data_IF_783367015310
#
_entry.id   IF_783367015310
#
_cell.length_a   1.000
_cell.length_b   1.000
_cell.length_c   1.000
_cell.angle_alpha   90.00
_cell.angle_beta   90.00
_cell.angle_gamma   90.00
#
_symmetry.space_group_name_H-M   'P 1'
#
loop_
_entity.id
_entity.type
_entity.pdbx_description
1 polymer ?
#
# COMPACT_ATOMS: atom_id res chain seq x y z
N UNK A 1 -8.10 14.00 -2.36
CA UNK A 1 -8.89 13.13 -1.78
C UNK A 1 -9.43 11.80 -2.38
N UNK A 2 -9.35 10.50 -1.79
CA UNK A 2 -10.22 9.44 -2.49
C UNK A 2 -11.48 9.27 -2.15
N UNK A 3 -12.32 9.40 -3.01
CA UNK A 3 -14.02 9.12 -2.93
C UNK A 3 -14.35 7.92 -3.83
N UNK A 4 -14.63 7.11 -3.20
CA UNK A 4 -15.74 5.82 -4.21
C UNK A 4 -16.88 6.73 -4.10
N UNK A 5 -17.43 6.29 -5.18
CA UNK A 5 -19.37 6.48 -5.99
C UNK A 5 -19.93 4.42 -5.98
N UNK A 6 -21.01 4.53 -5.38
CA UNK A 6 -21.56 2.96 -4.96
C UNK A 6 -22.19 2.93 -6.52
N UNK A 7 -22.01 1.91 -7.07
CA UNK A 7 -22.48 1.35 -8.25
C UNK A 7 -23.56 0.42 -8.68
N UNK A 8 -24.25 0.44 -8.79
CA UNK A 8 -25.47 -0.08 -9.69
C UNK A 8 -25.18 -1.38 -9.20
N UNK A 9 -26.20 -2.46 -8.66
CA UNK A 9 -25.53 -4.26 -8.26
C UNK A 9 -24.53 -4.06 -7.24
N UNK A 10 -23.69 -2.86 -6.66
CA UNK A 10 -22.48 -3.27 -5.69
C UNK A 10 -23.60 -3.72 -4.52
N UNK A 11 -22.67 -4.77 -3.39
CA UNK A 11 -22.99 -4.63 -2.00
C UNK A 11 -22.16 -3.71 -1.37
N UNK A 12 -22.42 -3.10 -0.02
CA UNK A 12 -22.03 -1.85 0.78
C UNK A 12 -20.39 -2.43 1.23
N UNK A 13 -20.17 -3.76 1.16
CA UNK A 13 -19.15 -4.64 1.39
C UNK A 13 -18.10 -4.70 0.31
N UNK A 14 -18.61 -4.78 -0.44
CA UNK A 14 -17.74 -4.68 -2.09
C UNK A 14 -17.46 -3.30 -2.03
N UNK A 15 -18.01 -1.79 -1.97
CA UNK A 15 -17.79 -0.21 -2.06
C UNK A 15 -16.75 -0.02 -0.86
N UNK A 16 -16.61 -0.30 0.56
CA UNK A 16 -15.81 -0.96 1.37
C UNK A 16 -14.63 -1.15 0.84
N UNK A 17 -14.22 -2.13 0.29
CA UNK A 17 -13.42 -2.68 -0.40
C UNK A 17 -12.62 -2.05 -1.24
N UNK A 18 -13.03 -1.76 -2.04
CA UNK A 18 -12.67 -0.75 -2.92
C UNK A 18 -12.44 0.64 -2.70
N UNK A 19 -12.69 1.14 -1.46
CA UNK A 19 -12.43 2.64 -0.56
C UNK A 19 -11.10 1.95 -0.31
N UNK A 20 -11.04 1.13 0.58
CA UNK A 20 -9.88 0.53 1.00
C UNK A 20 -8.59 0.23 0.04
N UNK A 21 -8.54 -0.60 -0.97
CA UNK A 21 -8.08 -0.37 -2.43
C UNK A 21 -7.39 1.11 -3.03
N UNK A 22 -8.60 2.12 -2.84
CA UNK A 22 -8.10 2.95 -3.42
C UNK A 22 -7.06 4.38 -2.64
N UNK A 23 -7.52 4.05 -1.17
CA UNK A 23 -6.37 4.22 -0.17
C UNK A 23 -5.65 4.10 -0.02
N UNK A 24 -4.93 2.74 0.11
CA UNK A 24 -4.08 1.80 -0.17
C UNK A 24 -3.25 2.52 -1.62
N UNK A 25 -3.88 2.49 -2.44
CA UNK A 25 -2.93 3.39 -4.12
C UNK A 25 -2.46 4.54 -3.60
N UNK A 26 -3.10 5.60 -3.03
CA UNK A 26 -3.02 6.54 -3.02
C UNK A 26 -1.94 7.01 -1.80
N UNK A 27 -1.59 5.76 -1.40
CA UNK A 27 -0.32 5.85 -0.35
C UNK A 27 -0.43 6.73 1.26
N UNK A 28 -1.18 8.03 0.99
CA UNK A 28 -1.58 9.11 1.97
C UNK A 28 -1.03 8.45 3.52
N UNK A 29 -1.91 7.41 3.67
CA UNK A 29 -1.40 6.87 5.18
C UNK A 29 -0.05 6.66 5.27
N UNK A 30 0.61 5.94 4.31
CA UNK A 30 1.81 5.52 4.71
C UNK A 30 2.79 6.44 4.26
N UNK A 31 2.66 7.65 3.83
CA UNK A 31 3.31 8.93 3.78
C UNK A 31 3.26 9.77 5.20
N UNK A 32 2.33 9.78 5.28
CA UNK A 32 1.49 10.45 6.47
C UNK A 32 3.05 9.84 7.75
N UNK A 33 2.73 8.53 8.12
CA UNK A 33 3.60 7.42 9.34
C UNK A 33 4.86 7.76 9.15
N UNK A 34 5.27 7.71 7.36
CA UNK A 34 6.81 7.89 6.97
C UNK A 34 7.42 9.47 7.94
N UNK A 35 6.23 10.42 7.79
CA UNK A 35 6.45 11.74 7.91
C UNK A 35 6.31 12.13 9.60
N UNK A 36 5.63 11.40 9.93
CA UNK A 36 5.49 11.16 11.85
C UNK A 36 6.57 12.05 12.83
N UNK A 37 7.76 11.50 12.53
CA UNK A 37 8.59 11.53 12.99
C UNK A 37 10.18 11.58 12.03
N UNK A 38 11.31 12.41 12.80
CA UNK A 38 12.45 12.89 11.91
C UNK A 38 12.99 11.16 11.85
N UNK A 39 13.22 10.98 10.88
CA UNK A 39 13.91 9.81 10.73
C UNK A 39 16.08 10.45 9.85
N UNK A 40 16.94 9.87 10.10
CA UNK A 40 17.88 10.41 9.59
C UNK A 40 18.30 9.85 8.47
N UNK A 41 19.01 10.25 7.64
CA UNK A 41 19.72 9.80 5.99
C UNK A 41 19.61 8.14 5.96
N UNK A 42 20.77 8.22 6.87
CA UNK A 42 21.42 6.65 6.98
C UNK A 42 19.94 5.82 7.29
N UNK A 43 18.74 5.73 8.17
CA UNK A 43 17.59 4.87 8.87
C UNK A 43 16.82 4.94 7.53
N UNK A 44 16.81 5.97 7.12
CA UNK A 44 15.56 6.04 5.73
C UNK A 44 16.39 4.95 4.94
N UNK A 45 17.59 5.12 4.42
CA UNK A 45 17.66 4.57 3.52
C UNK A 45 18.21 2.75 3.93
N UNK A 46 18.65 2.14 5.07
CA UNK A 46 18.47 0.95 5.46
C UNK A 46 17.05 0.16 5.52
N UNK A 47 16.28 0.92 5.73
CA UNK A 47 14.27 0.97 5.80
C UNK A 47 14.39 0.87 4.06
N UNK A 48 14.26 1.37 3.01
CA UNK A 48 14.29 1.56 1.50
C UNK A 48 14.86 -0.08 0.82
N UNK A 49 16.39 0.08 1.60
CA UNK A 49 16.80 -1.22 1.22
C UNK A 49 16.27 -2.64 1.69
N UNK A 50 15.66 -2.65 2.72
CA UNK A 50 15.10 -3.75 3.57
C UNK A 50 13.53 -3.74 2.88
N UNK A 51 13.28 -2.81 2.21
CA UNK A 51 11.43 -2.91 1.58
C UNK A 51 11.89 -3.35 0.12
N UNK A 52 13.22 -2.80 -0.73
CA UNK A 52 13.20 -3.27 -1.75
C UNK A 52 13.94 -5.09 -1.87
N UNK A 53 14.56 -5.20 -0.55
CA UNK A 53 14.69 -6.84 -0.48
C UNK A 53 13.38 -7.52 -0.65
N UNK A 54 12.63 -7.32 0.77
CA UNK A 54 10.87 -7.63 0.60
C UNK A 54 10.50 -7.82 -0.99
N UNK A 55 10.44 -6.94 -0.98
CA UNK A 55 9.40 -6.62 -2.59
C UNK A 55 10.29 -7.67 -3.71
N UNK A 56 11.29 -8.17 -3.56
CA UNK A 56 12.01 -9.05 -4.61
C UNK A 56 11.65 -10.25 -4.37
N UNK A 57 11.76 -10.80 -2.97
CA UNK A 57 11.62 -11.81 -2.48
C UNK A 57 10.07 -12.08 -2.84
N UNK A 58 9.32 -11.10 -2.33
CA UNK A 58 7.84 -11.42 -2.61
C UNK A 58 7.20 -11.95 -4.10
N UNK A 59 8.39 -11.04 -5.18
CA UNK A 59 8.37 -11.47 -6.55
C UNK A 59 8.20 -12.94 -6.84
N UNK A 60 9.57 -13.64 -6.35
CA UNK A 60 10.18 -14.79 -6.36
C UNK A 60 9.07 -15.49 -5.98
N UNK A 61 8.37 -15.65 -5.22
CA UNK A 61 7.31 -16.49 -4.52
C UNK A 61 6.45 -16.55 -5.59
N UNK A 62 5.67 -15.70 -6.68
CA UNK A 62 5.27 -15.16 -7.23
C UNK A 62 4.75 -17.47 -8.19
N UNK A 63 4.21 -18.63 -7.50
CA UNK A 63 3.61 -19.81 -7.50
C UNK A 63 3.65 -20.14 -9.11
N UNK A 64 4.85 -21.34 -9.43
CA UNK A 64 4.90 -22.04 -10.58
C UNK A 64 3.32 -22.72 -11.05
N UNK A 65 2.75 -22.49 -10.94
CA UNK A 65 1.54 -23.05 -10.89
C UNK A 65 0.56 -22.15 -11.11
N UNK A 66 -0.31 -21.97 -12.45
CA UNK A 66 -1.55 -21.12 -13.37
C UNK A 66 -1.20 -21.86 -14.55
#
# INVERSE_FOLDING_TARGET
>A
MTSVVLRPNESQDQLLRRFRKKVVRSGVLSTVRKKRWFISKSENRRMEEKKSARRMKRRQYTRPDR
#
